data_IF_986966070513
#
_entry.id   IF_986966070513
#
_cell.length_a   1.000
_cell.length_b   1.000
_cell.length_c   1.000
_cell.angle_alpha   90.00
_cell.angle_beta   90.00
_cell.angle_gamma   90.00
#
_symmetry.space_group_name_H-M   'P 1'
#
loop_
_entity.id
_entity.type
_entity.pdbx_description
1 polymer ?
#
# COMPACT_ATOMS: atom_id res chain seq x y z
N UNK A 1 21.77 3.83 -8.64
CA UNK A 1 22.15 4.10 -7.41
C UNK A 1 22.60 3.09 -6.19
N UNK A 2 22.49 3.85 -4.75
CA UNK A 2 23.09 2.11 -4.05
C UNK A 2 22.01 1.21 -4.22
N UNK A 3 21.92 0.07 -3.67
CA UNK A 3 21.38 -1.15 -3.34
C UNK A 3 20.82 -0.65 -1.93
N UNK A 4 18.96 -0.51 -2.46
CA UNK A 4 18.63 -0.71 -0.89
C UNK A 4 19.03 -2.05 0.26
N UNK A 5 19.17 -1.81 1.28
CA UNK A 5 19.60 -3.20 2.38
C UNK A 5 18.64 -2.67 3.53
N UNK A 6 17.61 -3.74 3.60
CA UNK A 6 16.77 -3.35 4.91
C UNK A 6 17.54 -3.17 6.22
N UNK A 7 17.18 -2.54 6.84
CA UNK A 7 17.72 -2.65 8.05
C UNK A 7 17.27 -3.15 9.38
N UNK A 8 17.79 -4.87 8.84
CA UNK A 8 17.44 -6.13 9.97
C UNK A 8 17.64 -5.42 11.70
N UNK A 9 18.74 -5.27 11.67
CA UNK A 9 19.13 -4.84 13.05
C UNK A 9 18.75 -3.94 13.76
N UNK A 10 18.44 -3.21 13.44
CA UNK A 10 17.18 -1.80 14.26
C UNK A 10 16.08 -2.17 14.07
N UNK A 11 15.20 -2.90 13.10
CA UNK A 11 14.20 -3.40 13.49
C UNK A 11 14.28 -4.38 14.28
N UNK A 12 15.12 -5.39 14.39
CA UNK A 12 15.17 -6.37 15.94
C UNK A 12 15.37 -5.90 16.85
N UNK A 13 16.16 -4.79 17.36
CA UNK A 13 16.27 -4.29 18.76
C UNK A 13 15.45 -3.43 18.97
N UNK A 14 14.27 -2.91 17.83
CA UNK A 14 13.51 -2.03 18.35
C UNK A 14 12.36 -3.34 18.81
N UNK A 15 12.22 -4.11 17.87
CA UNK A 15 11.34 -5.16 18.61
C UNK A 15 11.35 -6.28 19.79
N UNK A 16 12.67 -6.61 20.06
CA UNK A 16 12.92 -7.74 21.08
C UNK A 16 13.33 -6.60 22.21
N UNK A 17 14.45 -5.79 21.89
CA UNK A 17 15.05 -5.29 22.75
C UNK A 17 14.10 -3.86 23.17
N UNK A 18 13.64 -3.09 22.81
CA UNK A 18 13.45 -2.27 23.43
C UNK A 18 11.22 -2.36 23.62
N UNK A 19 10.52 -2.81 22.43
CA UNK A 19 9.07 -3.54 22.81
C UNK A 19 9.26 -4.34 23.56
N UNK A 20 9.72 -5.37 23.52
CA UNK A 20 9.96 -6.82 24.57
C UNK A 20 8.86 -7.38 23.25
N UNK A 21 9.21 -7.75 22.56
CA UNK A 21 7.94 -8.40 21.88
C UNK A 21 7.55 -9.85 22.34
N UNK A 22 8.11 -10.64 22.85
CA UNK A 22 7.51 -12.28 23.52
C UNK A 22 7.04 -11.55 24.60
N UNK A 23 7.25 -10.38 25.37
CA UNK A 23 6.28 -10.44 26.40
C UNK A 23 4.72 -9.58 26.47
N UNK A 24 4.81 -9.14 24.92
CA UNK A 24 3.31 -8.73 24.67
C UNK A 24 2.75 -9.78 23.93
N UNK A 25 3.29 -10.79 22.82
CA UNK A 25 3.21 -11.75 21.98
C UNK A 25 2.21 -12.73 23.48
N UNK A 26 3.11 -13.42 24.55
CA UNK A 26 2.64 -14.10 25.66
C UNK A 26 1.08 -12.95 26.59
N UNK A 27 1.20 -12.19 26.72
CA UNK A 27 -0.32 -11.18 27.32
C UNK A 27 -1.43 -11.33 25.82
N UNK A 28 -1.22 -11.16 24.99
CA UNK A 28 -2.04 -11.82 23.72
C UNK A 28 -2.48 -12.87 23.09
N UNK A 29 -1.49 -14.08 23.98
CA UNK A 29 -2.01 -15.75 23.86
C UNK A 29 -1.39 -15.87 22.38
N UNK A 30 -0.30 -14.78 21.84
CA UNK A 30 0.36 -15.46 20.69
C UNK A 30 1.92 -16.19 20.95
N UNK A 31 2.14 -16.88 21.39
CA UNK A 31 3.32 -17.73 21.95
C UNK A 31 3.81 -18.56 20.32
N UNK A 32 3.23 -18.68 19.86
CA UNK A 32 3.59 -19.62 18.54
C UNK A 32 4.40 -18.44 17.87
N UNK A 33 4.38 -17.30 18.14
CA UNK A 33 4.75 -16.25 17.56
C UNK A 33 6.62 -16.10 18.06
N UNK A 34 7.25 -17.22 18.18
CA UNK A 34 8.62 -16.79 18.69
C UNK A 34 9.64 -15.88 17.94
N UNK A 35 10.68 -15.52 18.88
CA UNK A 35 11.60 -14.83 18.41
C UNK A 35 12.55 -15.30 16.84
N UNK A 36 12.58 -16.22 16.93
CA UNK A 36 13.26 -17.36 15.42
C UNK A 36 12.24 -16.73 14.39
N UNK A 37 10.57 -17.28 14.24
CA UNK A 37 10.37 -17.30 13.85
C UNK A 37 9.77 -15.79 13.00
N UNK A 38 9.73 -15.03 13.86
CA UNK A 38 9.86 -13.22 13.43
C UNK A 38 11.03 -13.11 12.95
N UNK A 39 12.37 -13.26 13.29
CA UNK A 39 13.50 -12.99 12.78
C UNK A 39 13.37 -13.60 10.99
N UNK A 40 13.22 -15.00 10.77
CA UNK A 40 12.96 -15.82 9.87
C UNK A 40 11.90 -14.53 8.53
N UNK A 41 10.48 -14.66 9.28
CA UNK A 41 9.96 -13.65 8.41
C UNK A 41 10.60 -11.98 8.08
N UNK A 42 11.25 -11.51 8.73
CA UNK A 42 12.14 -10.37 8.38
C UNK A 42 12.90 -10.45 7.53
N UNK A 43 13.85 -11.72 7.66
CA UNK A 43 14.89 -11.71 6.80
C UNK A 43 14.43 -12.44 5.35
N UNK A 44 13.04 -13.14 5.55
CA UNK A 44 12.95 -13.64 3.83
C UNK A 44 11.91 -12.80 3.43
N UNK A 45 11.49 -11.64 4.01
CA UNK A 45 11.15 -10.14 3.78
C UNK A 45 12.08 -9.08 3.16
N UNK A 46 13.34 -8.96 3.91
CA UNK A 46 14.54 -8.56 2.95
C UNK A 46 15.00 -8.96 2.32
N UNK A 47 14.93 -9.80 2.06
CA UNK A 47 15.78 -10.78 0.88
C UNK A 47 14.57 -10.48 -0.31
N UNK A 48 13.32 -10.65 -0.39
CA UNK A 48 12.52 -10.38 -1.28
C UNK A 48 12.35 -8.78 -1.71
N UNK A 49 12.24 -7.79 -0.27
CA UNK A 49 12.65 -6.29 -1.05
C UNK A 49 13.88 -6.17 -1.63
N UNK A 50 14.87 -6.06 -1.23
CA UNK A 50 15.97 -6.29 -2.06
C UNK A 50 16.47 -6.88 -3.31
N UNK A 51 16.13 -7.87 -3.12
CA UNK A 51 16.35 -8.86 -4.54
C UNK A 51 15.54 -8.99 -6.03
N UNK A 52 14.31 -8.53 -5.48
CA UNK A 52 13.02 -8.70 -6.41
C UNK A 52 12.89 -7.17 -6.56
N UNK A 53 12.54 -6.83 -5.33
CA UNK A 53 11.82 -4.81 -5.48
C UNK A 53 12.70 -3.91 -6.08
N UNK A 54 13.61 -3.57 -5.24
CA UNK A 54 14.42 -2.72 -5.22
C UNK A 54 15.54 -2.60 -6.79
N UNK A 55 15.29 -4.02 -7.42
CA UNK A 55 15.91 -3.48 -8.72
C UNK A 55 14.86 -3.17 -9.97
N UNK A 56 13.81 -3.24 -9.59
CA UNK A 56 12.71 -2.84 -10.16
C UNK A 56 12.13 -0.80 -9.78
N UNK A 57 12.90 -0.61 -9.09
CA UNK A 57 12.43 1.01 -9.04
C UNK A 57 12.86 2.13 -9.84
N UNK A 58 14.19 2.26 -10.11
CA UNK A 58 14.83 2.90 -10.97
C UNK A 58 14.25 2.92 -12.47
N UNK A 59 13.88 1.94 -13.09
CA UNK A 59 13.48 1.37 -14.35
C UNK A 59 11.97 1.87 -14.39
N UNK A 60 11.46 0.85 -13.38
CA UNK A 60 9.98 1.23 -13.23
C UNK A 60 9.62 2.86 -13.06
N UNK A 61 10.61 3.79 -12.58
CA UNK A 61 10.18 5.25 -12.38
C UNK A 61 10.42 5.92 -14.29
N UNK A 62 11.76 5.18 -14.91
CA UNK A 62 12.06 5.61 -16.11
C UNK A 62 11.04 5.52 -17.11
N UNK A 63 10.62 4.25 -17.05
CA UNK A 63 9.09 3.43 -18.09
C UNK A 63 8.24 4.34 -17.79
N UNK A 64 7.64 4.67 -16.67
CA UNK A 64 6.22 4.84 -16.13
C UNK A 64 5.05 3.82 -16.68
N UNK A 65 4.02 4.19 -16.31
CA UNK A 65 2.83 3.13 -16.85
C UNK A 65 2.69 3.71 -17.90
N UNK A 66 2.05 2.80 -18.95
CA UNK A 66 1.07 3.27 -20.29
C UNK A 66 -0.54 3.05 -19.94
N UNK A 67 -0.93 3.97 -20.92
CA UNK A 67 -2.59 3.53 -21.63
C UNK A 67 -2.57 3.54 -22.94
N UNK A 68 -2.60 2.50 -23.56
CA UNK A 68 -3.31 2.32 -24.83
C UNK A 68 -4.35 1.11 -25.07
N UNK A 69 -5.34 1.87 -26.04
CA UNK A 69 -6.25 1.59 -26.40
C UNK A 69 -7.19 0.96 -25.07
N UNK A 70 -7.50 1.76 -23.90
CA UNK A 70 -8.14 1.80 -22.58
C UNK A 70 -7.46 0.36 -21.88
N UNK A 71 -6.51 -0.03 -22.00
CA UNK A 71 -5.31 -0.91 -21.49
C UNK A 71 -4.73 -0.41 -20.49
N UNK A 72 -4.28 -0.42 -19.23
CA UNK A 72 -3.06 0.01 -18.74
C UNK A 72 -1.94 -1.28 -18.29
N UNK A 73 -0.72 -0.54 -18.71
CA UNK A 73 0.39 -1.27 -18.69
C UNK A 73 1.27 -0.63 -17.90
N UNK A 74 1.67 -1.57 -16.59
CA UNK A 74 2.57 -1.23 -15.73
C UNK A 74 4.48 -1.71 -16.17
N UNK A 75 5.38 -0.35 -15.47
CA UNK A 75 6.71 -0.81 -16.40
C UNK A 75 7.18 -2.82 -15.79
N UNK A 76 8.05 -2.87 -17.02
CA UNK A 76 8.50 -4.26 -16.82
C UNK A 76 9.15 -5.00 -15.82
N UNK A 77 8.35 -5.91 -15.48
CA UNK A 77 9.03 -6.52 -14.31
C UNK A 77 7.88 -6.47 -12.92
N UNK A 78 6.98 -5.60 -13.19
CA UNK A 78 6.39 -5.44 -11.75
C UNK A 78 5.22 -6.42 -11.53
N UNK A 79 4.23 -6.80 -12.52
CA UNK A 79 3.71 -7.78 -12.52
C UNK A 79 4.00 -9.14 -12.34
N UNK A 80 5.24 -9.66 -12.73
CA UNK A 80 5.88 -10.63 -12.17
C UNK A 80 6.48 -10.56 -10.72
N UNK A 81 6.73 -9.61 -10.35
CA UNK A 81 7.29 -9.38 -8.84
C UNK A 81 5.80 -9.34 -8.30
N UNK A 82 4.86 -9.37 -8.69
CA UNK A 82 3.75 -9.38 -8.16
C UNK A 82 3.03 -10.61 -7.59
N UNK A 83 3.04 -11.47 -8.85
CA UNK A 83 2.99 -12.72 -8.88
C UNK A 83 3.83 -13.85 -7.88
N UNK A 84 4.81 -13.46 -7.75
CA UNK A 84 6.10 -13.58 -6.52
C UNK A 84 5.95 -13.11 -5.32
N UNK A 85 5.35 -12.31 -5.09
CA UNK A 85 4.87 -11.47 -3.94
C UNK A 85 3.56 -12.18 -3.14
N UNK A 86 2.55 -12.84 -3.79
CA UNK A 86 1.29 -13.42 -3.63
C UNK A 86 1.93 -14.85 -3.46
N UNK A 87 2.41 -15.08 -4.48
CA UNK A 87 3.32 -16.75 -4.14
C UNK A 87 3.67 -16.88 -2.87
N UNK A 88 4.50 -15.97 -2.33
CA UNK A 88 5.07 -16.24 -0.92
C UNK A 88 4.25 -15.87 0.18
N UNK A 89 2.84 -15.42 -0.10
CA UNK A 89 1.75 -14.96 1.00
C UNK A 89 2.03 -13.73 1.33
N UNK A 90 2.65 -12.97 1.01
CA UNK A 90 2.99 -11.72 1.56
C UNK A 90 1.89 -10.38 1.71
N UNK A 91 1.10 -10.47 0.40
CA UNK A 91 -0.91 -10.31 0.60
C UNK A 91 -1.75 -10.56 1.63
N UNK A 92 -0.83 -11.48 2.17
CA UNK A 92 -2.16 -12.46 3.03
C UNK A 92 -1.91 -11.74 4.55
N UNK A 93 -0.56 -11.54 4.57
CA UNK A 93 -0.35 -11.71 6.00
C UNK A 93 -1.27 -11.08 7.21
N UNK A 94 -1.71 -9.99 7.02
CA UNK A 94 -2.86 -9.71 8.00
C UNK A 94 -4.14 -9.89 7.72
N UNK A 95 -4.60 -10.94 6.89
CA UNK A 95 -5.78 -11.33 6.29
C UNK A 95 -6.36 -12.33 7.54
N UNK A 96 -7.72 -11.86 7.41
CA UNK A 96 -8.25 -13.26 8.32
C UNK A 96 -7.91 -14.84 8.29
N UNK A 97 -7.28 -15.83 8.78
CA UNK A 97 -7.90 -17.11 8.66
C UNK A 97 -8.91 -18.03 8.24
N UNK A 98 -9.64 -17.31 8.45
CA UNK A 98 -11.08 -17.53 8.48
C UNK A 98 -11.33 -17.50 6.28
N UNK A 99 -10.66 -16.35 5.77
CA UNK A 99 -10.53 -16.18 4.56
C UNK A 99 -9.14 -16.06 3.90
N UNK A 100 -8.24 -17.96 4.39
CA UNK A 100 -7.17 -18.33 3.70
C UNK A 100 -6.12 -17.01 4.05
N UNK A 101 -6.67 -16.06 5.04
CA UNK A 101 -5.33 -14.93 5.65
C UNK A 101 -4.06 -15.80 6.37
N UNK A 102 -3.03 -14.85 7.03
CA UNK A 102 -1.86 -15.75 7.51
C UNK A 102 -2.35 -15.23 9.46
N UNK A 103 -3.13 -14.06 9.42
CA UNK A 103 -3.78 -13.62 10.55
C UNK A 103 -2.69 -13.14 11.44
N UNK A 104 -1.28 -12.67 10.67
CA UNK A 104 -0.08 -12.16 11.36
C UNK A 104 -0.71 -10.89 12.31
N UNK A 105 0.38 -10.68 13.58
CA UNK A 105 0.56 -9.45 14.36
C UNK A 105 1.02 -8.47 13.15
N UNK A 106 0.64 -7.20 13.63
CA UNK A 106 0.84 -5.87 12.87
C UNK A 106 2.42 -5.81 12.88
N UNK A 107 2.73 -6.21 14.41
CA UNK A 107 4.53 -6.17 14.60
C UNK A 107 5.05 -6.96 13.82
N UNK A 108 4.84 -7.82 12.93
CA UNK A 108 5.33 -8.55 12.13
C UNK A 108 5.60 -8.00 11.01
N UNK A 109 3.88 -7.48 10.21
CA UNK A 109 3.63 -6.99 8.67
C UNK A 109 4.01 -5.49 8.61
N UNK A 110 4.61 -4.91 9.40
CA UNK A 110 4.63 -3.42 9.31
C UNK A 110 6.07 -3.29 9.28
N UNK A 111 7.11 -3.68 9.91
CA UNK A 111 8.32 -3.71 9.30
C UNK A 111 8.12 -4.49 7.82
N UNK A 112 8.17 -5.63 7.41
CA UNK A 112 8.06 -5.80 6.07
C UNK A 112 7.57 -5.37 5.10
N UNK A 113 6.04 -4.21 5.35
CA UNK A 113 5.64 -3.09 4.58
C UNK A 113 6.50 -1.85 4.32
N UNK A 114 7.40 -1.89 5.53
CA UNK A 114 8.58 -0.37 5.91
C UNK A 114 9.35 -1.27 4.75
N UNK A 115 10.00 -2.44 4.62
CA UNK A 115 11.02 -2.90 3.66
C UNK A 115 10.55 -2.69 2.19
N UNK A 116 9.32 -2.99 1.66
CA UNK A 116 9.12 -2.81 0.55
C UNK A 116 8.67 -1.93 -0.05
N UNK A 117 8.29 -0.94 1.03
CA UNK A 117 7.83 0.58 0.74
C UNK A 117 9.12 1.28 0.49
N UNK A 118 9.88 0.82 0.94
CA UNK A 118 11.85 1.76 0.93
C UNK A 118 11.91 1.06 -0.49
N UNK A 119 12.25 -0.12 -0.68
CA UNK A 119 12.23 -0.89 -1.66
C UNK A 119 12.14 -0.31 -3.06
N UNK A 120 10.50 -0.40 -3.44
CA UNK A 120 10.51 -0.06 -4.56
C UNK A 120 8.51 0.98 -3.98
N UNK A 121 8.61 2.32 -3.26
CA UNK A 121 7.54 2.92 -3.39
C UNK A 121 5.93 2.69 -4.75
N UNK A 122 6.53 2.80 -5.47
CA UNK A 122 5.68 2.93 -6.91
C UNK A 122 5.08 1.51 -7.25
N UNK A 123 5.74 0.41 -6.87
CA UNK A 123 5.53 -1.13 -6.83
C UNK A 123 4.36 -1.16 -5.78
N UNK A 124 4.78 -0.59 -4.38
CA UNK A 124 3.99 -1.24 -3.03
C UNK A 124 2.53 -0.38 -2.98
N UNK A 125 2.75 0.80 -3.57
CA UNK A 125 1.21 1.35 -3.27
C UNK A 125 0.23 0.79 -4.33
N UNK A 126 0.03 -0.43 -5.17
CA UNK A 126 -1.27 -1.54 -5.40
C UNK A 126 -1.59 -2.25 -4.59
N UNK A 127 -0.51 -2.85 -3.54
CA UNK A 127 -0.99 -3.71 -2.66
C UNK A 127 -1.45 -3.03 -1.34
N UNK A 128 -0.93 -1.96 -0.93
CA UNK A 128 -1.46 -0.59 0.11
C UNK A 128 -3.15 -0.67 -0.07
N UNK A 129 -3.78 -0.26 -1.39
CA UNK A 129 -4.96 -0.07 -1.56
C UNK A 129 -5.50 -1.40 -1.31
N UNK A 130 -5.42 -2.50 -1.74
CA UNK A 130 -5.67 -4.19 -1.44
C UNK A 130 -5.64 -4.18 -0.27
N UNK A 131 -5.11 -4.17 0.53
CA UNK A 131 -4.93 -4.58 2.12
C UNK A 131 -5.72 -3.94 3.10
N UNK A 132 -5.94 -2.31 2.73
CA UNK A 132 -6.96 -1.39 2.88
C UNK A 132 -8.26 -2.16 2.35
N UNK A 133 -8.80 -2.14 1.19
CA UNK A 133 -9.58 -2.55 1.15
C UNK A 133 -9.77 -3.80 1.81
N UNK A 134 -9.42 -4.62 1.54
CA UNK A 134 -9.66 -6.14 2.29
C UNK A 134 -10.17 -5.59 4.02
N UNK A 135 -9.45 -4.32 4.59
CA UNK A 135 -9.85 -4.41 6.21
C UNK A 135 -11.83 -3.76 6.10
N UNK A 136 -12.17 -2.57 5.26
CA UNK A 136 -13.31 -2.18 4.63
C UNK A 136 -14.34 -2.89 4.21
N UNK A 137 -14.27 -4.01 3.28
CA UNK A 137 -15.11 -5.71 2.98
C UNK A 137 -14.77 -6.54 4.13
N UNK A 138 -14.24 -6.81 4.93
CA UNK A 138 -14.10 -7.71 6.21
C UNK A 138 -15.12 -7.43 6.99
N UNK A 139 -15.01 -5.38 7.42
CA UNK A 139 -15.59 -4.84 8.28
C UNK A 139 -17.51 -4.62 8.04
N UNK A 140 -17.34 -4.65 6.83
CA UNK A 140 -18.32 -3.64 6.34
C UNK A 140 -19.95 -4.65 5.52
N UNK A 141 -18.91 -5.53 4.28
CA UNK A 141 -19.47 -6.11 3.50
C UNK A 141 -20.83 -6.93 3.77
N UNK A 142 -21.67 -7.81 3.55
CA UNK A 142 -22.56 -8.53 3.31
C UNK A 142 -21.91 -9.93 3.13
N UNK A 143 -22.14 -10.95 4.13
CA UNK A 143 -21.22 -12.54 4.27
C UNK A 143 -21.45 -13.10 3.06
N UNK A 144 -22.61 -12.48 2.24
CA UNK A 144 -22.28 -12.88 0.67
C UNK A 144 -21.36 -12.30 -0.28
N UNK A 145 -21.10 -10.96 -0.42
CA UNK A 145 -20.09 -10.35 -0.48
C UNK A 145 -18.93 -10.54 -0.23
N UNK A 146 -18.55 -11.01 1.18
CA UNK A 146 -17.20 -11.65 1.93
C UNK A 146 -16.96 -13.06 1.19
N UNK A 147 -18.10 -13.89 0.51
CA UNK A 147 -17.71 -15.14 0.35
C UNK A 147 -17.09 -14.94 -0.56
N UNK A 148 -17.29 -14.09 -2.03
CA UNK A 148 -17.56 -14.19 -3.51
C UNK A 148 -15.97 -13.24 -3.38
N UNK A 149 -15.72 -12.29 -2.60
CA UNK A 149 -14.59 -11.57 -2.51
C UNK A 149 -13.35 -11.85 -1.98
N UNK A 150 -13.76 -11.69 -0.43
CA UNK A 150 -12.60 -11.52 0.18
C UNK A 150 -11.33 -12.31 0.25
N UNK A 151 -11.36 -13.64 0.28
CA UNK A 151 -10.56 -14.53 0.09
C UNK A 151 -9.81 -14.13 -1.17
N UNK A 152 -10.10 -13.73 -2.46
CA UNK A 152 -9.17 -13.73 -3.64
C UNK A 152 -8.55 -12.20 -3.25
N UNK A 153 -9.07 -11.16 -2.51
CA UNK A 153 -8.49 -10.02 -1.86
C UNK A 153 -7.21 -9.99 -1.28
N UNK A 154 -7.47 -10.99 0.30
CA UNK A 154 -6.56 -11.33 0.74
C UNK A 154 -5.56 -12.40 0.27
N UNK A 155 -5.73 -12.87 -0.38
CA UNK A 155 -4.69 -13.97 -1.44
C UNK A 155 -3.79 -13.05 -2.17
N UNK A 156 -4.66 -11.87 -2.83
CA UNK A 156 -3.95 -11.06 -3.99
C UNK A 156 -4.12 -11.06 -5.13
N UNK A 157 -4.77 -12.52 -5.28
CA UNK A 157 -5.43 -12.90 -6.98
C UNK A 157 -5.81 -11.63 -7.84
N UNK A 158 -7.05 -10.88 -6.79
CA UNK A 158 -7.85 -9.79 -6.94
C UNK A 158 -6.79 -8.26 -6.32
N UNK A 159 -7.04 -7.47 -6.76
CA UNK A 159 -6.79 -6.34 -6.20
C UNK A 159 -7.85 -5.17 -5.56
N UNK A 160 -8.03 -4.05 -4.72
CA UNK A 160 -8.48 -3.42 -4.46
C UNK A 160 -8.47 -2.01 -4.56
N UNK A 161 -9.02 -1.30 -4.84
CA UNK A 161 -9.12 0.48 -4.94
C UNK A 161 -10.12 1.24 -4.64
N UNK A 162 -9.87 2.36 -3.95
CA UNK A 162 -10.46 3.05 -3.14
C UNK A 162 -10.93 4.69 -3.93
N UNK A 163 -12.19 4.60 -4.57
CA UNK A 163 -12.89 5.38 -5.05
C UNK A 163 -13.57 6.59 -5.08
N UNK A 164 -12.95 7.66 -4.24
CA UNK A 164 -13.55 8.93 -3.56
C UNK A 164 -14.04 10.13 -4.65
N UNK A 165 -12.65 10.58 -5.01
CA UNK A 165 -12.45 12.42 -5.30
C UNK A 165 -13.07 12.27 -6.83
N UNK A 166 -13.94 13.18 -7.23
CA UNK A 166 -14.25 13.69 -8.41
C UNK A 166 -13.96 15.35 -8.88
N UNK A 167 -14.13 15.62 -10.13
CA UNK A 167 -13.31 16.78 -10.26
C UNK A 167 -13.69 17.79 -9.31
N UNK A 168 -14.49 17.64 -8.73
CA UNK A 168 -15.36 19.30 -7.87
C UNK A 168 -15.90 18.51 -6.41
N UNK A 169 -15.25 17.57 -5.87
CA UNK A 169 -15.56 16.97 -5.33
C UNK A 169 -13.82 16.25 -4.94
N UNK A 170 -12.89 16.76 -4.14
CA UNK A 170 -12.11 16.21 -3.57
C UNK A 170 -12.07 16.86 -1.79
N UNK A 171 -11.28 17.77 -0.95
CA UNK A 171 -11.63 17.34 -0.19
C UNK A 171 -12.84 17.82 0.83
N UNK A 172 -13.89 17.97 -0.07
CA UNK A 172 -15.63 18.40 0.04
C UNK A 172 -16.25 17.28 -0.53
N UNK A 173 -16.35 16.12 0.13
CA UNK A 173 -17.05 15.10 -0.45
C UNK A 173 -18.37 15.58 -0.83
N UNK A 174 -19.20 16.28 -0.04
CA UNK A 174 -20.28 16.67 -0.02
C UNK A 174 -20.54 17.40 -1.43
N UNK A 175 -19.88 17.50 -2.11
CA UNK A 175 -20.33 17.56 -3.56
C UNK A 175 -20.41 16.84 -4.39
N UNK A 176 -19.86 15.54 -3.86
CA UNK A 176 -19.58 14.06 -4.69
C UNK A 176 -21.28 13.63 -5.97
N UNK A 177 -20.77 13.43 -7.13
CA UNK A 177 -22.18 13.36 -7.78
C UNK A 177 -22.62 12.32 -8.73
N UNK A 178 -21.23 11.31 -8.05
CA UNK A 178 -21.66 9.92 -9.05
C UNK A 178 -22.85 9.22 -8.24
N UNK A 179 -23.52 8.94 -8.97
CA UNK A 179 -25.01 8.13 -8.96
C UNK A 179 -25.19 6.91 -8.63
N UNK A 180 -26.02 6.05 -7.52
CA UNK A 180 -26.27 4.42 -7.61
C UNK A 180 -27.11 4.16 -7.81
N UNK A 181 -28.04 4.19 -9.08
CA UNK A 181 -29.84 3.55 -9.08
C UNK A 181 -30.06 1.97 -8.90
N UNK A 182 -30.96 1.90 -8.30
CA UNK A 182 -31.41 0.37 -7.52
C UNK A 182 -31.53 -0.42 -9.22
N UNK A 183 -31.11 -1.90 -8.97
CA UNK A 183 -31.61 -2.56 -10.53
C UNK A 183 -32.73 -3.44 -9.88
N UNK A 184 -33.59 -4.05 -10.95
CA UNK A 184 -34.09 -5.08 -10.18
C UNK A 184 -33.91 -6.75 -9.30
N UNK A 185 -32.68 -6.71 -9.71
CA UNK A 185 -31.44 -8.29 -9.38
C UNK A 185 -31.05 -7.74 -7.88
N UNK A 186 -31.33 -6.45 -7.46
CA UNK A 186 -30.49 -6.47 -5.82
C UNK A 186 -29.60 -5.47 -6.00
N UNK A 187 -28.86 -4.99 -6.74
CA UNK A 187 -27.58 -4.99 -7.57
C UNK A 187 -27.97 -2.95 -7.67
N UNK A 188 -26.81 -2.42 -8.12
CA UNK A 188 -27.31 -0.50 -8.39
C UNK A 188 -26.05 -0.78 -9.92
N UNK A 189 -27.04 -0.12 -10.61
CA UNK A 189 -25.95 0.80 -11.50
C UNK A 189 -25.31 2.60 -11.06
N UNK A 190 -24.24 2.28 -11.15
CA UNK A 190 -22.85 2.96 -10.98
C UNK A 190 -22.95 3.93 -11.45
N UNK A 191 -23.28 5.28 -11.92
CA UNK A 191 -22.88 6.49 -12.96
C UNK A 191 -21.68 7.90 -12.20
N UNK A 192 -20.40 7.40 -13.13
CA UNK A 192 -20.20 8.79 -12.81
C UNK A 192 -19.00 8.56 -13.31
N UNK A 193 -17.47 9.68 -12.35
CA UNK A 193 -16.34 9.51 -12.90
C UNK A 193 -15.89 9.66 -11.59
N UNK A 194 -14.40 8.99 -11.22
CA UNK A 194 -13.68 9.43 -10.06
C UNK A 194 -12.18 9.52 -11.07
N UNK A 195 -11.49 10.63 -9.83
CA UNK A 195 -10.33 10.91 -10.51
C UNK A 195 -9.25 10.81 -9.15
N UNK A 196 -8.11 10.72 -9.58
CA UNK A 196 -6.59 10.06 -8.84
C UNK A 196 -6.96 8.86 -7.96
N UNK A 197 -7.31 7.72 -8.94
CA UNK A 197 -7.71 6.68 -8.26
C UNK A 197 -6.37 5.16 -8.79
N UNK A 198 -5.54 5.59 -7.39
CA UNK A 198 -4.24 4.72 -7.46
C UNK A 198 -4.91 3.00 -7.86
N UNK A 199 -3.77 2.70 -8.79
CA UNK A 199 -3.99 1.50 -9.49
C UNK A 199 -5.66 1.46 -9.87
N UNK A 200 -5.85 2.23 -10.44
CA UNK A 200 -7.75 1.84 -10.79
C UNK A 200 -7.61 0.82 -11.72
N UNK A 201 -6.69 1.23 -12.79
CA UNK A 201 -6.48 -0.36 -13.78
C UNK A 201 -4.95 -0.89 -13.88
N UNK A 202 -4.58 -1.79 -13.88
CA UNK A 202 -3.68 -2.53 -14.10
C UNK A 202 -3.41 -3.41 -15.18
N UNK A 203 -2.27 -4.58 -15.30
CA UNK A 203 -2.04 -5.41 -15.61
C UNK A 203 -1.90 -6.73 -14.90
N UNK A 204 -1.93 -6.54 -13.64
CA UNK A 204 -0.89 -7.81 -12.41
C UNK A 204 -2.05 -8.83 -11.87
N UNK A 205 -3.53 -8.44 -12.42
CA UNK A 205 -4.69 -9.69 -11.92
C UNK A 205 -5.53 -9.61 -12.75
N UNK A 206 -6.71 -10.60 -12.46
CA UNK A 206 -7.51 -10.64 -13.40
C UNK A 206 -8.64 -10.25 -13.30
N UNK A 207 -8.83 -9.54 -12.26
CA UNK A 207 -9.77 -8.98 -11.48
C UNK A 207 -9.39 -7.87 -10.79
N UNK A 208 -10.15 -6.49 -10.86
CA UNK A 208 -10.12 -5.16 -9.60
C UNK A 208 -11.36 -5.06 -9.22
N UNK A 209 -11.17 -5.14 -7.62
CA UNK A 209 -12.55 -4.77 -6.96
C UNK A 209 -12.48 -3.27 -6.36
N UNK A 210 -13.73 -2.25 -7.11
CA UNK A 210 -13.57 -0.77 -6.64
C UNK A 210 -14.12 -0.56 -5.72
N UNK A 211 -14.53 -0.16 -4.49
CA UNK A 211 -14.81 0.61 -3.44
C UNK A 211 -15.58 1.86 -4.01
N UNK A 212 -16.15 2.44 -4.27
CA UNK A 212 -16.92 3.65 -5.29
C UNK A 212 -17.79 3.92 -4.21
N UNK A 213 -17.75 5.55 -4.01
CA UNK A 213 -18.19 6.15 -3.20
C UNK A 213 -19.57 7.09 -4.11
N UNK A 214 -21.01 6.53 -3.82
CA UNK A 214 -21.88 7.39 -4.85
C UNK A 214 -23.01 7.46 -3.98
N UNK A 215 -24.27 8.57 -4.55
CA UNK A 215 -25.47 9.01 -3.72
C UNK A 215 -26.72 7.82 -4.42
N UNK A 216 -27.27 7.36 -3.60
CA UNK A 216 -28.74 6.54 -4.08
C UNK A 216 -29.85 7.71 -4.36
N UNK A 217 -30.64 7.96 -5.23
CA UNK A 217 -31.85 8.32 -5.29
C UNK A 217 -32.54 9.13 -4.28
N UNK A 218 -33.03 10.41 -3.87
CA UNK A 218 -33.34 10.71 -2.51
C UNK A 218 -32.51 10.92 -1.42
N UNK A 219 -31.32 10.38 -1.58
CA UNK A 219 -30.41 10.22 -0.23
C UNK A 219 -30.40 11.85 -0.06
N UNK A 220 -30.09 12.08 1.06
CA UNK A 220 -29.76 13.43 2.24
C UNK A 220 -28.85 14.22 1.32
N UNK A 221 -28.89 15.66 1.66
CA UNK A 221 -27.72 16.57 0.83
C UNK A 221 -26.38 15.94 2.14
N UNK A 222 -25.27 16.68 1.59
CA UNK A 222 -23.83 16.64 1.85
C UNK A 222 -23.58 15.05 2.07
N UNK A 223 -22.56 15.30 3.13
CA UNK A 223 -21.64 13.67 3.17
C UNK A 223 -22.69 13.21 3.66
N UNK A 224 -23.78 13.16 4.63
CA UNK A 224 -24.51 11.93 5.41
C UNK A 224 -25.28 11.23 4.52
N UNK A 225 -25.35 11.29 2.75
CA UNK A 225 -26.71 10.64 1.60
C UNK A 225 -25.33 10.04 0.99
N UNK A 226 -24.06 9.67 1.13
CA UNK A 226 -23.46 8.94 0.69
C UNK A 226 -23.10 7.49 0.98
N UNK A 227 -23.62 6.73 -0.01
CA UNK A 227 -22.95 5.43 0.07
C UNK A 227 -21.69 4.30 -0.60
N UNK A 228 -21.72 3.57 0.31
CA UNK A 228 -20.32 2.08 -0.31
C UNK A 228 -20.79 1.87 -1.33
N UNK A 229 -20.64 1.74 -2.16
CA UNK A 229 -20.38 0.26 -3.56
C UNK A 229 -19.03 -0.45 -3.46
N UNK A 230 -19.20 -1.55 -3.59
CA UNK A 230 -17.87 -2.65 -4.59
C UNK A 230 -18.93 -3.10 -6.00
N UNK A 231 -17.53 -2.84 -6.97
CA UNK A 231 -17.82 -2.37 -7.89
C UNK A 231 -16.97 -3.08 -8.69
N UNK A 232 -16.69 -4.82 -9.45
CA UNK A 232 -15.60 -5.00 -9.65
C UNK A 232 -15.95 -4.69 -11.72
N UNK A 233 -14.17 -4.97 -11.68
CA UNK A 233 -13.71 -4.66 -13.30
C UNK A 233 -14.46 -5.83 -14.42
N UNK A 234 -14.33 -6.62 -13.53
CA UNK A 234 -15.04 -8.14 -14.19
C UNK A 234 -16.17 -8.34 -13.58
N UNK A 235 -17.82 -8.90 -13.75
CA UNK A 235 -18.61 -9.56 -13.21
C UNK A 235 -18.17 -10.76 -13.09
N UNK A 236 -19.01 -11.74 -11.69
CA UNK A 236 -18.63 -12.81 -11.44
C UNK A 236 -19.55 -14.28 -12.39
N UNK A 237 -19.09 -15.03 -13.02
CA UNK A 237 -20.20 -16.39 -13.27
C UNK A 237 -20.54 -17.34 -12.02
N UNK A 238 -21.42 -18.22 -12.47
CA UNK A 238 -22.18 -19.16 -11.45
C UNK A 238 -20.96 -19.52 -10.58
N UNK A 239 -19.80 -19.60 -10.76
CA UNK A 239 -18.90 -20.04 -10.25
C UNK A 239 -17.52 -19.60 -9.29
N UNK A 240 -18.14 -18.38 -9.35
CA UNK A 240 -17.59 -16.90 -8.94
C UNK A 240 -16.35 -16.99 -9.45
N UNK A 241 -15.90 -16.84 -10.73
CA UNK A 241 -15.29 -16.66 -11.77
C UNK A 241 -14.46 -15.49 -12.33
N UNK A 242 -14.06 -14.20 -12.27
CA UNK A 242 -14.40 -13.21 -13.66
C UNK A 242 -14.96 -13.79 -15.02
N UNK A 243 -15.55 -12.59 -15.37
CA UNK A 243 -16.65 -13.61 -16.61
C UNK A 243 -16.76 -12.30 -17.82
N UNK A 244 -17.47 -11.56 -17.25
CA UNK A 244 -18.46 -10.75 -18.19
C UNK A 244 -17.60 -9.44 -17.72
N UNK A 245 -17.09 -8.12 -18.93
CA UNK A 245 -16.39 -7.27 -18.63
C UNK A 245 -17.79 -6.10 -17.73
N UNK A 246 -17.54 -5.36 -16.99
CA UNK A 246 -18.30 -4.31 -16.05
C UNK A 246 -18.16 -3.08 -16.75
N UNK A 247 -19.50 -2.38 -16.97
CA UNK A 247 -19.41 -0.98 -17.65
C UNK A 247 -18.48 0.05 -17.07
N UNK A 248 -17.30 0.03 -17.08
CA UNK A 248 -16.23 0.55 -16.43
C UNK A 248 -15.39 0.87 -17.62
N UNK A 249 -14.28 2.13 -17.40
CA UNK A 249 -13.26 2.29 -18.12
C UNK A 249 -12.36 3.11 -17.38
N UNK A 250 -11.25 3.11 -18.09
CA UNK A 250 -9.99 4.22 -18.09
C UNK A 250 -9.69 5.40 -18.80
N UNK A 251 -10.13 6.49 -18.25
CA UNK A 251 -10.25 7.73 -19.50
C UNK A 251 -9.31 8.10 -19.40
N UNK A 252 -8.22 8.27 -18.91
CA UNK A 252 -6.51 8.79 -18.78
C UNK A 252 -5.98 8.17 -17.46
N UNK A 253 -4.75 8.42 -17.60
CA UNK A 253 -4.10 8.38 -16.55
C UNK A 253 -2.90 9.54 -16.11
N UNK A 254 -2.68 9.44 -14.88
CA UNK A 254 -1.95 11.40 -14.73
C UNK A 254 -0.59 11.15 -14.93
N UNK A 255 -0.09 12.32 -15.35
CA UNK A 255 1.50 12.37 -15.90
C UNK A 255 1.96 13.23 -14.09
N UNK A 256 2.84 12.59 -13.46
CA UNK A 256 3.15 13.23 -12.36
C UNK A 256 4.17 13.26 -11.87
N UNK A 257 4.88 13.86 -10.91
CA UNK A 257 6.52 14.71 -11.06
C UNK A 257 7.26 13.31 -10.69
N UNK A 258 6.60 12.16 -9.60
CA UNK A 258 7.08 10.73 -9.26
C UNK A 258 6.28 9.88 -8.94
N UNK A 259 6.88 8.62 -8.75
CA UNK A 259 5.57 7.32 -8.72
C UNK A 259 5.07 7.29 -10.07
N UNK A 260 6.14 7.16 -11.00
CA UNK A 260 6.13 7.00 -12.39
C UNK A 260 5.30 5.53 -12.99
N UNK A 261 5.99 4.43 -11.79
CA UNK A 261 5.94 3.37 -11.98
C UNK A 261 4.25 2.54 -11.59
N UNK A 262 3.25 3.53 -10.81
CA UNK A 262 2.40 3.35 -9.76
C UNK A 262 1.35 4.15 -11.23
N UNK A 263 0.16 3.19 -11.45
CA UNK A 263 -0.58 3.75 -12.44
C UNK A 263 -1.96 4.76 -11.36
N UNK A 264 -1.92 5.93 -11.76
CA UNK A 264 -3.24 6.82 -11.10
C UNK A 264 -4.35 7.44 -12.24
N UNK A 265 -5.21 6.72 -12.03
CA UNK A 265 -6.36 6.58 -13.22
C UNK A 265 -7.57 7.51 -13.23
N UNK A 266 -8.06 8.08 -14.00
CA UNK A 266 -9.24 8.59 -14.25
C UNK A 266 -10.17 7.34 -14.58
N UNK A 267 -11.02 7.07 -13.51
CA UNK A 267 -12.12 5.98 -13.70
C UNK A 267 -13.12 6.19 -14.33
N UNK A 268 -14.22 6.26 -15.43
CA UNK A 268 -15.37 6.22 -15.77
C UNK A 268 -16.46 5.25 -15.53
N UNK A 269 -17.46 4.92 -14.37
CA UNK A 269 -18.21 3.94 -14.90
C UNK A 269 -19.62 4.61 -15.45
N UNK A 270 -20.13 3.87 -16.34
CA UNK A 270 -21.28 4.38 -17.04
C UNK A 270 -22.49 3.14 -17.27
N UNK A 271 -23.15 3.13 -16.45
CA UNK A 271 -24.13 2.11 -15.74
C UNK A 271 -23.41 0.59 -15.00
N UNK A 272 -22.10 0.88 -14.52
CA UNK A 272 -21.16 0.14 -14.08
C UNK A 272 -22.23 -0.90 -12.76
N UNK A 273 -22.14 -2.10 -12.67
CA UNK A 273 -22.77 -3.16 -11.61
C UNK A 273 -21.90 -3.01 -10.52
N UNK A 274 -22.73 -2.91 -9.76
CA UNK A 274 -22.42 -2.63 -7.83
C UNK A 274 -23.10 -3.42 -6.69
N UNK A 275 -22.34 -3.37 -6.18
CA UNK A 275 -23.23 -3.78 -4.95
C UNK A 275 -23.01 -2.96 -3.56
N UNK A 276 -24.32 -2.86 -2.27
CA UNK A 276 -24.02 -1.83 -1.75
C UNK A 276 -23.10 -2.46 -0.47
N UNK A 277 -21.77 -1.96 -0.10
CA UNK A 277 -21.38 -2.33 1.42
C UNK A 277 -21.99 -1.39 2.55
N UNK A 278 -21.90 -2.18 3.77
CA UNK A 278 -22.52 -1.64 4.67
C UNK A 278 -24.54 -0.94 3.91
N UNK A 279 -24.88 -0.20 5.51
CA UNK A 279 -26.28 0.14 5.02
C UNK A 279 -25.93 1.48 3.83
N UNK A 280 -27.64 2.03 3.65
CA UNK A 280 -27.36 3.28 2.96
C UNK A 280 -26.76 4.15 3.64
N UNK A 281 -26.55 5.39 3.06
CA UNK A 281 -26.21 6.50 3.87
C UNK A 281 -24.85 6.30 4.96
N UNK A 282 -24.19 5.17 4.62
CA UNK A 282 -23.14 4.95 6.06
C UNK A 282 -22.43 5.07 5.26
N UNK A 283 -21.81 5.32 4.10
CA UNK A 283 -20.59 5.22 2.59
C UNK A 283 -19.49 5.90 3.03
N UNK A 284 -19.72 7.13 3.98
CA UNK A 284 -18.03 7.85 4.00
C UNK A 284 -17.60 6.81 5.84
N UNK A 285 -18.48 6.49 6.49
CA UNK A 285 -17.88 5.96 8.04
C UNK A 285 -17.35 4.39 7.33
N UNK A 286 -18.06 3.75 6.23
CA UNK A 286 -17.33 2.80 5.64
C UNK A 286 -15.87 2.62 5.50
N UNK A 287 -16.32 3.66 4.40
CA UNK A 287 -14.48 4.00 3.46
C UNK A 287 -13.49 4.63 4.33
N UNK A 288 -13.79 5.27 5.85
CA UNK A 288 -12.92 5.55 6.53
C UNK A 288 -12.38 4.05 7.52
N UNK A 289 -13.18 3.68 7.41
CA UNK A 289 -12.06 2.11 7.62
C UNK A 289 -10.82 1.69 6.65
N UNK A 290 -11.35 1.84 5.28
CA UNK A 290 -10.02 1.84 4.07
C UNK A 290 -8.76 3.16 4.60
N UNK A 291 -9.78 4.13 4.86
CA UNK A 291 -8.81 5.33 4.88
C UNK A 291 -7.66 5.53 6.26
N UNK A 292 -8.21 5.07 7.31
CA UNK A 292 -7.22 4.89 8.27
C UNK A 292 -6.34 4.17 8.22
N UNK A 293 -6.18 2.87 7.75
CA UNK A 293 -5.09 2.15 7.23
C UNK A 293 -4.15 2.89 6.64
N UNK A 294 -4.71 3.28 5.24
CA UNK A 294 -4.31 3.91 4.23
C UNK A 294 -3.32 5.40 5.01
N UNK A 295 -4.08 6.08 5.97
CA UNK A 295 -3.08 7.04 6.11
C UNK A 295 -1.81 6.64 7.42
N UNK A 296 -1.62 5.44 8.49
CA UNK A 296 -1.08 4.42 8.61
C UNK A 296 -0.14 4.30 7.64
N UNK A 297 -0.49 4.04 6.17
CA UNK A 297 0.50 3.08 5.41
C UNK A 297 1.05 4.61 4.73
N UNK A 298 0.80 5.27 4.25
CA UNK A 298 1.00 6.69 3.76
C UNK A 298 2.25 7.25 5.09
N UNK A 299 2.16 7.84 6.48
CA UNK A 299 2.96 7.49 7.29
C UNK A 299 4.15 6.61 7.22
N UNK A 300 4.10 5.57 6.74
CA UNK A 300 4.79 4.94 6.91
C UNK A 300 5.76 5.10 5.55
N UNK A 301 5.26 4.90 4.58
CA UNK A 301 5.99 5.39 3.09
C UNK A 301 6.82 6.73 3.19
N UNK A 302 6.43 7.91 4.15
CA UNK A 302 7.19 8.80 4.38
C UNK A 302 8.69 8.48 5.26
N UNK A 303 8.52 7.27 6.11
CA UNK A 303 9.31 6.77 7.04
C UNK A 303 10.59 5.97 6.03
N UNK A 304 9.70 5.39 5.03
CA UNK A 304 10.18 4.69 3.80
C UNK A 304 11.36 5.34 2.51
N UNK A 305 10.82 6.29 2.54
CA UNK A 305 11.26 7.17 1.28
C UNK A 305 12.40 7.89 1.85
N UNK A 306 12.54 7.99 3.67
CA UNK A 306 13.58 8.71 4.66
C UNK A 306 14.65 8.08 4.44
N UNK A 307 14.21 6.65 4.84
CA UNK A 307 15.41 5.28 4.43
C UNK A 307 16.14 4.86 3.63
N UNK A 308 15.23 5.01 2.18
CA UNK A 308 16.03 4.88 1.31
C UNK A 308 16.78 6.46 0.78
N UNK A 309 16.69 7.39 0.91
CA UNK A 309 17.37 8.42 0.96
C UNK A 309 18.77 8.58 1.65
N UNK A 310 18.65 8.32 3.23
CA UNK A 310 19.36 8.52 3.96
C UNK A 310 20.97 6.88 3.90
N UNK A 311 20.46 5.87 2.76
CA UNK A 311 21.63 5.46 2.53
C UNK A 311 22.29 5.50 1.72
N UNK A 312 21.13 6.48 0.96
CA UNK A 312 21.88 7.32 -0.55
C UNK A 312 22.96 8.00 0.02
N UNK A 313 22.43 8.73 0.54
CA UNK A 313 23.42 9.67 1.02
C UNK A 313 24.73 9.67 2.04
N UNK A 314 24.33 8.21 2.82
CA UNK A 314 25.36 8.23 3.52
C UNK A 314 26.38 7.74 2.56
N UNK A 315 25.95 6.45 1.37
CA UNK A 315 26.82 5.74 0.54
C UNK A 315 27.42 6.98 -0.45
N UNK A 316 26.84 8.10 -0.89
CA UNK A 316 27.60 9.11 -1.57
C UNK A 316 28.68 9.80 -0.39
N UNK A 317 28.31 10.03 0.51
CA UNK A 317 29.10 10.99 1.11
C UNK A 317 30.06 10.11 1.50
N UNK A 318 30.69 8.96 1.80
CA UNK A 318 31.38 7.93 1.86
C UNK A 318 32.74 7.91 0.36
N UNK A 319 31.51 7.90 -0.84
CA UNK A 319 32.53 7.79 -1.76
C UNK A 319 32.69 9.02 -2.76
N UNK A 320 32.03 10.15 -2.16
CA UNK A 320 32.79 11.38 -2.71
C UNK A 320 33.69 11.82 -2.09
N UNK A 321 34.62 12.29 -2.92
CA UNK A 321 36.06 13.00 -2.81
C UNK A 321 35.78 14.62 -2.68
N UNK A 322 36.10 15.13 -1.74
CA UNK A 322 36.22 16.22 -2.04
C UNK A 322 36.78 17.05 -0.57
N UNK A 323 37.93 17.90 -0.73
CA UNK A 323 38.93 18.71 0.04
C UNK A 323 39.56 18.00 1.06
N UNK A 324 39.78 18.56 2.09
CA UNK A 324 40.85 17.21 3.59
C UNK A 324 39.26 18.02 4.59
N UNK A 325 39.53 17.06 5.53
CA UNK A 325 38.66 17.29 6.70
C UNK A 325 39.41 18.49 7.57
N UNK A 326 38.19 19.11 8.43
CA UNK A 326 38.99 20.22 9.16
C UNK A 326 40.04 19.68 10.26
N UNK A 327 39.58 18.03 10.21
CA UNK A 327 40.66 17.90 12.00
C UNK A 327 41.66 17.00 11.62
N UNK A 328 41.97 17.44 9.90
CA UNK A 328 43.50 16.93 9.39
C UNK A 328 42.78 15.93 8.60
N UNK A 329 44.14 15.24 8.02
CA UNK A 329 43.88 14.05 6.98
C UNK A 329 43.03 12.60 7.29
N UNK A 330 42.03 12.30 6.74
CA UNK A 330 41.50 11.45 7.38
C UNK A 330 41.93 9.98 6.30
N UNK A 331 41.73 10.12 5.50
CA UNK A 331 42.30 9.14 3.91
C UNK A 331 43.81 9.41 3.16
N UNK A 332 45.13 8.82 4.06
CA UNK A 332 46.18 9.56 3.84
C UNK A 332 46.91 9.16 1.73
N UNK A 333 46.29 8.01 1.70
CA UNK A 333 46.13 7.31 0.34
C UNK A 333 45.73 8.15 -1.07
N UNK A 334 44.39 8.61 -0.44
CA UNK A 334 43.80 9.70 -1.41
C UNK A 334 43.95 10.59 -1.66
N UNK A 335 43.19 11.71 -2.48
CA UNK A 335 44.00 13.00 -3.17
C UNK A 335 43.17 13.99 -2.12
N UNK A 336 41.97 13.35 -2.03
CA UNK A 336 40.99 14.30 -0.78
C UNK A 336 40.64 13.32 -0.24
N UNK A 337 39.75 13.42 1.06
CA UNK A 337 38.96 12.70 1.87
C UNK A 337 37.46 13.31 1.59
N UNK A 338 37.19 11.66 1.50
CA UNK A 338 35.31 11.25 1.94
C UNK A 338 34.43 12.68 2.33
N UNK A 339 33.74 13.29 2.00
CA UNK A 339 32.56 14.31 2.64
C UNK A 339 32.13 13.86 3.93
N UNK A 340 31.88 12.63 3.83
CA UNK A 340 31.49 12.32 5.34
C UNK A 340 32.27 12.97 6.45
N UNK A 341 33.89 13.14 6.46
CA UNK A 341 34.44 13.67 7.18
C UNK A 341 33.91 15.42 7.44
N UNK A 342 33.23 15.48 6.67
CA UNK A 342 32.98 17.65 6.78
C UNK A 342 32.22 17.48 7.97
N UNK A 343 32.42 18.28 8.80
CA UNK A 343 31.32 18.04 10.07
C UNK A 343 29.95 18.28 9.98
N UNK A 344 29.34 19.48 8.70
CA UNK A 344 28.30 19.43 8.48
C UNK A 344 27.36 18.71 7.73
N UNK A 345 28.19 17.78 6.95
CA UNK A 345 27.30 17.00 5.95
C UNK A 345 27.60 15.46 7.15
N UNK A 346 28.50 15.35 8.33
CA UNK A 346 28.17 14.44 9.23
C UNK A 346 26.91 14.90 9.84
N UNK A 347 26.69 16.14 10.49
CA UNK A 347 25.37 16.47 11.30
C UNK A 347 23.82 16.48 10.64
N UNK A 348 24.00 16.50 9.02
CA UNK A 348 22.99 16.31 7.76
C UNK A 348 22.59 14.60 8.20
N UNK A 349 23.58 14.16 8.20
CA UNK A 349 23.60 12.30 8.25
C UNK A 349 22.79 11.88 9.81
N UNK A 350 23.33 12.60 10.73
CA UNK A 350 23.10 11.95 12.05
C UNK A 350 21.75 12.42 11.86
N UNK A 351 21.18 13.82 11.13
CA UNK A 351 19.65 14.23 11.97
C UNK A 351 18.93 13.46 11.23
N UNK A 352 19.19 12.78 9.75
CA UNK A 352 18.60 12.08 8.73
C UNK A 352 18.17 10.81 10.05
N UNK A 353 19.30 10.15 10.42
CA UNK A 353 19.36 8.59 10.89
C UNK A 353 18.58 8.92 12.42
N UNK A 354 18.65 9.82 13.06
CA UNK A 354 18.09 9.75 14.19
C UNK A 354 16.35 10.50 13.90
N UNK A 355 15.94 10.82 13.11
CA UNK A 355 14.25 11.14 12.57
C UNK A 355 14.30 9.55 11.90
N UNK A 356 14.92 8.44 10.60
CA UNK A 356 14.45 7.65 10.71
C UNK A 356 14.14 6.23 12.08
N UNK A 357 14.98 6.46 12.64
CA UNK A 357 15.46 5.45 13.88
C UNK A 357 14.12 5.83 14.71
N UNK A 358 13.86 7.04 15.00
CA UNK A 358 12.81 7.29 15.88
C UNK A 358 11.09 7.29 15.15
N UNK A 359 11.28 7.57 13.99
CA UNK A 359 9.91 7.17 12.58
C UNK A 359 9.75 5.56 13.13
N UNK A 360 10.49 5.23 12.58
CA UNK A 360 10.59 3.35 12.78
C UNK A 360 9.87 2.92 14.17
N UNK A 361 10.91 3.05 15.20
CA UNK A 361 10.13 2.99 16.46
C UNK A 361 9.06 3.46 17.06
N UNK A 362 8.60 4.68 16.58
CA UNK A 362 6.92 4.93 16.59
C UNK A 362 6.24 4.01 16.08
N UNK A 363 6.41 3.52 14.67
CA UNK A 363 5.78 3.25 13.99
C UNK A 363 5.82 1.41 14.13
N UNK A 364 6.34 1.23 15.05
CA UNK A 364 6.46 -0.22 15.45
C UNK A 364 5.58 -0.60 16.85
N UNK A 365 6.15 0.88 17.47
CA UNK A 365 5.54 0.61 18.84
C UNK A 365 3.35 0.74 18.20
N UNK A 366 3.06 1.75 17.40
CA UNK A 366 1.83 1.94 16.81
C UNK A 366 1.42 0.78 16.58
N UNK A 367 2.10 -0.38 15.72
CA UNK A 367 1.90 -1.82 15.10
C UNK A 367 1.41 -2.50 16.74
N UNK A 368 2.36 -2.84 17.72
CA UNK A 368 2.01 -3.13 18.65
C UNK A 368 0.86 -3.28 19.42
N UNK A 369 0.09 -1.80 19.35
CA UNK A 369 -1.01 -1.35 19.98
C UNK A 369 -2.31 -1.18 18.37
N UNK A 370 -2.11 -1.57 17.66
CA UNK A 370 -2.91 -2.30 17.03
C UNK A 370 -2.90 -3.75 17.15
N UNK A 371 -2.03 -4.50 17.42
CA UNK A 371 -2.38 -5.98 18.13
C UNK A 371 -3.07 -6.16 19.18
N UNK A 372 -3.07 -5.35 19.95
CA UNK A 372 -4.05 -5.07 21.26
C UNK A 372 -5.26 -5.27 21.12
N UNK A 373 -5.68 -4.02 19.59
CA UNK A 373 -7.27 -3.77 19.78
C UNK A 373 -7.44 -4.40 18.70
N UNK A 374 -6.71 -5.35 18.00
CA UNK A 374 -7.68 -7.03 17.01
C UNK A 374 -7.76 -7.87 18.07
#
# INVERSE_FOLDING_TARGET
MPQYIAPINDMQFVLHDWLNLSAHYQKLGLEDFDQELVNEILNQGAKFSEEVIAPLNREGDEQGCKLTNGIVTTPDGFAVAYQEYIANGWNAMLGSAEYEGQDLPHTIAVPVQEMLSSANISWRLTSILTESAVLAVTKHASEELKKLYLAKLISGEWTGTMCLTEPQAGTDLSLLSTKAEPSNDGSFNITGGKIFISAGDHDWTDNIVHLVLARLPGAPTGVKGISLFLVPKFLLDANGSPAQANSLSVGSIEKKMGLKGSPTCVMNFDDAKGFLVGAPHTGLACMFTMMNDARFQVGLQGLSISEASYQGSLTYAIDRLQSRAPQGIQQKDKKADGIIHQPDVRRMLLTQKALVEGCRAFSLLYAQQMDIEK
#
